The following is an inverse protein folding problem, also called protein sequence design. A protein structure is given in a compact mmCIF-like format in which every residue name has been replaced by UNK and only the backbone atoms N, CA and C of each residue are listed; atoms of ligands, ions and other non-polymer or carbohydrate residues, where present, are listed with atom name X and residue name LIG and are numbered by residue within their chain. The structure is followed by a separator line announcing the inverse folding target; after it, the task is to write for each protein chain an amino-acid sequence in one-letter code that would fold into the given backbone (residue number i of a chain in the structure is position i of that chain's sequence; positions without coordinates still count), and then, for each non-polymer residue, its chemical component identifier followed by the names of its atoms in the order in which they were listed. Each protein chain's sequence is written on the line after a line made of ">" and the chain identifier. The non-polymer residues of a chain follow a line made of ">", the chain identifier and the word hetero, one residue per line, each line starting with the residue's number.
data_IF_475941835331
#
_entry.id   IF_475941835331
#
_cell.length_a   1.000
_cell.length_b   1.000
_cell.length_c   1.000
_cell.angle_alpha   90.00
_cell.angle_beta   90.00
_cell.angle_gamma   90.00
#
_symmetry.space_group_name_H-M   'P 1'
#
loop_
_entity.id
_entity.type
_entity.pdbx_description
1 polymer ?
#
# COMPACT_ATOMS: atom_id res chain seq x y z
N UNK A 1 -51.27 28.31 -31.21
CA UNK A 1 -52.18 30.10 -31.43
C UNK A 1 -50.52 30.34 -31.96
N UNK A 2 -51.18 31.47 -32.96
CA UNK A 2 -49.95 31.84 -33.65
C UNK A 2 -48.50 32.61 -33.03
N UNK A 3 -47.16 32.20 -33.81
CA UNK A 3 -46.67 33.10 -34.74
C UNK A 3 -45.82 34.22 -33.82
N UNK A 4 -44.80 34.29 -34.23
CA UNK A 4 -43.87 35.89 -34.17
C UNK A 4 -42.61 35.36 -35.08
N UNK A 5 -42.32 35.25 -36.38
CA UNK A 5 -41.52 35.37 -37.50
C UNK A 5 -41.11 36.65 -38.08
N UNK A 6 -39.88 37.15 -38.30
CA UNK A 6 -39.06 38.01 -38.86
C UNK A 6 -37.54 38.56 -38.66
N UNK A 7 -36.87 38.64 -39.81
CA UNK A 7 -36.43 38.31 -40.94
C UNK A 7 -34.79 38.41 -41.44
N UNK A 8 -34.41 37.44 -42.03
CA UNK A 8 -32.73 37.97 -42.52
C UNK A 8 -32.57 39.06 -43.28
N UNK A 9 -31.33 39.47 -43.30
CA UNK A 9 -30.67 39.97 -44.38
C UNK A 9 -29.24 39.97 -43.76
N UNK A 10 -27.69 39.86 -44.82
CA UNK A 10 -26.82 39.64 -45.13
C UNK A 10 -26.63 40.83 -45.87
N UNK A 11 -25.10 41.17 -45.80
CA UNK A 11 -24.00 42.39 -46.76
C UNK A 11 -23.27 41.88 -46.49
N UNK A 12 -22.11 41.90 -47.70
CA UNK A 12 -20.60 41.57 -47.95
C UNK A 12 -19.87 42.70 -48.21
N UNK A 13 -18.61 42.60 -47.96
CA UNK A 13 -17.49 43.22 -48.07
C UNK A 13 -17.15 44.61 -47.63
N UNK A 14 -16.22 45.15 -47.01
CA UNK A 14 -14.64 45.16 -48.27
C UNK A 14 -13.31 44.97 -47.03
N UNK A 15 -12.73 44.07 -47.60
CA UNK A 15 -11.52 44.05 -46.79
C UNK A 15 -10.48 45.67 -47.40
N UNK A 16 -9.89 46.45 -46.91
CA UNK A 16 -8.97 47.07 -47.79
C UNK A 16 -7.41 46.88 -46.73
N UNK A 17 -6.89 46.35 -48.04
CA UNK A 17 -5.07 45.32 -48.07
C UNK A 17 -4.46 46.69 -48.12
N UNK A 18 -3.56 46.59 -46.79
CA UNK A 18 -2.64 48.16 -46.88
C UNK A 18 -1.15 46.90 -46.70
N UNK A 19 -0.42 46.92 -47.94
CA UNK A 19 0.41 45.95 -48.28
C UNK A 19 1.85 46.95 -47.95
N UNK A 20 2.39 46.38 -46.88
CA UNK A 20 3.91 46.89 -45.95
C UNK A 20 4.77 45.42 -46.88
N UNK A 21 5.88 46.35 -46.91
CA UNK A 21 7.15 45.39 -48.08
C UNK A 21 7.65 44.17 -47.27
N UNK A 22 7.55 42.78 -48.22
CA UNK A 22 8.05 41.80 -47.82
C UNK A 22 9.47 41.96 -47.64
N UNK A 23 9.93 41.58 -46.25
CA UNK A 23 11.39 41.27 -45.62
C UNK A 23 11.62 39.74 -46.48
N UNK A 24 12.57 39.49 -47.23
CA UNK A 24 12.62 38.16 -47.60
C UNK A 24 13.52 37.54 -46.32
N UNK A 25 12.72 36.83 -45.80
CA UNK A 25 13.74 35.91 -44.51
C UNK A 25 14.43 34.77 -45.06
N UNK A 26 15.80 35.03 -45.25
CA UNK A 26 16.92 33.71 -45.90
C UNK A 26 16.14 32.27 -44.94
N UNK A 27 16.39 31.17 -45.54
CA UNK A 27 15.88 29.93 -45.19
C UNK A 27 16.90 29.79 -43.85
N UNK A 28 16.29 29.59 -42.72
CA UNK A 28 16.61 28.81 -41.27
C UNK A 28 16.97 27.64 -41.80
N UNK A 29 18.32 27.62 -41.96
CA UNK A 29 18.97 26.26 -41.83
C UNK A 29 18.45 25.74 -40.23
N UNK A 30 17.55 24.52 -40.94
CA UNK A 30 17.31 24.13 -39.52
C UNK A 30 17.98 23.55 -38.78
N UNK A 31 18.19 23.59 -37.51
CA UNK A 31 18.97 23.15 -36.38
C UNK A 31 18.83 21.22 -36.32
N UNK A 32 20.31 20.94 -36.45
CA UNK A 32 20.83 19.75 -36.25
C UNK A 32 19.99 18.69 -36.13
N UNK A 33 20.02 17.23 -35.62
CA UNK A 33 18.74 16.55 -35.46
C UNK A 33 19.24 16.69 -33.62
N UNK A 34 18.19 17.12 -32.90
CA UNK A 34 18.61 17.01 -31.00
C UNK A 34 19.49 16.02 -30.79
N UNK A 35 20.57 15.60 -30.48
CA UNK A 35 21.15 14.97 -30.08
C UNK A 35 20.93 13.99 -29.12
N UNK A 36 20.38 12.62 -29.18
CA UNK A 36 19.72 11.63 -28.36
C UNK A 36 20.75 11.52 -27.13
N UNK A 37 19.83 11.79 -25.96
CA UNK A 37 20.42 11.72 -24.87
C UNK A 37 21.55 10.13 -24.53
N UNK A 38 22.88 10.66 -24.15
CA UNK A 38 23.47 9.61 -24.04
C UNK A 38 22.84 8.29 -23.21
N UNK A 39 22.76 6.88 -23.85
CA UNK A 39 21.64 6.13 -23.00
C UNK A 39 23.38 5.78 -22.23
N UNK A 40 22.56 5.72 -20.78
CA UNK A 40 23.28 5.24 -19.93
C UNK A 40 23.79 3.69 -19.89
N UNK A 41 25.54 3.65 -20.00
CA UNK A 41 25.89 2.75 -20.71
C UNK A 41 25.86 1.99 -19.16
N UNK A 42 26.28 2.19 -18.11
CA UNK A 42 25.46 0.86 -16.95
C UNK A 42 24.24 0.52 -17.25
N UNK A 43 23.67 1.41 -16.93
CA UNK A 43 21.79 0.87 -17.22
C UNK A 43 21.79 -0.44 -17.91
N UNK A 44 22.07 -0.02 -19.60
CA UNK A 44 22.54 -0.87 -20.59
C UNK A 44 23.19 -2.17 -20.32
N UNK A 45 24.04 -2.15 -19.94
CA UNK A 45 25.28 -3.37 -18.97
C UNK A 45 24.48 -4.08 -18.31
N UNK A 46 24.14 -3.74 -17.14
CA UNK A 46 23.33 -4.79 -16.19
C UNK A 46 21.96 -4.88 -16.88
N UNK A 47 21.09 -4.37 -17.53
CA UNK A 47 20.22 -4.93 -18.66
C UNK A 47 20.83 -6.48 -19.37
N UNK A 48 21.63 -6.57 -19.99
CA UNK A 48 21.95 -7.38 -20.81
C UNK A 48 22.81 -8.42 -20.22
N UNK A 49 23.33 -8.08 -18.87
CA UNK A 49 24.07 -8.46 -17.92
C UNK A 49 22.46 -9.74 -17.77
N UNK A 50 21.33 -9.05 -16.82
CA UNK A 50 20.89 -9.28 -16.15
C UNK A 50 19.21 -9.97 -16.81
N UNK A 51 19.52 -9.83 -18.56
CA UNK A 51 18.02 -10.70 -19.29
C UNK A 51 17.82 -11.63 -19.39
N UNK A 52 18.89 -12.72 -19.08
CA UNK A 52 18.43 -14.33 -19.23
C UNK A 52 17.80 -14.76 -18.28
N UNK A 53 18.18 -14.25 -16.56
CA UNK A 53 17.89 -14.41 -15.51
C UNK A 53 16.34 -13.59 -14.93
N UNK A 54 15.35 -13.08 -16.19
CA UNK A 54 14.96 -12.54 -15.75
C UNK A 54 13.56 -12.99 -16.64
N UNK A 55 12.33 -13.40 -15.93
CA UNK A 55 10.71 -14.31 -16.12
C UNK A 55 9.55 -13.04 -15.73
N UNK A 56 8.72 -12.96 -16.58
CA UNK A 56 7.32 -12.67 -16.01
C UNK A 56 6.53 -13.77 -15.60
N UNK A 57 5.98 -13.55 -13.96
CA UNK A 57 4.90 -14.31 -13.50
C UNK A 57 3.79 -14.16 -13.85
N UNK A 58 3.30 -15.62 -14.52
CA UNK A 58 1.38 -15.40 -14.68
C UNK A 58 0.67 -16.11 -14.15
N UNK A 59 -0.18 -15.86 -13.39
CA UNK A 59 -1.88 -16.86 -12.89
C UNK A 59 -2.29 -16.51 -13.59
N UNK A 60 -2.79 -17.61 -14.20
CA UNK A 60 -3.55 -17.87 -15.09
C UNK A 60 -4.76 -18.75 -14.44
N UNK A 61 -6.04 -18.85 -15.05
CA UNK A 61 -6.98 -19.81 -14.83
C UNK A 61 -6.92 -20.96 -14.98
N UNK A 62 -7.13 -22.40 -14.49
CA UNK A 62 -6.94 -23.40 -15.29
C UNK A 62 -7.76 -23.68 -16.15
N UNK A 63 -8.24 -24.14 -17.48
CA UNK A 63 -9.18 -24.67 -18.68
C UNK A 63 -9.80 -23.28 -19.34
N UNK A 64 -9.27 -22.32 -19.17
CA UNK A 64 -9.58 -20.66 -19.32
C UNK A 64 -8.26 -19.84 -19.77
N UNK A 65 -7.05 -20.32 -19.85
CA UNK A 65 -6.06 -19.54 -20.40
C UNK A 65 -5.98 -18.12 -20.34
N UNK A 66 -6.78 -17.28 -19.38
CA UNK A 66 -6.93 -16.10 -18.93
C UNK A 66 -5.88 -16.10 -17.60
N UNK A 67 -5.49 -14.68 -18.37
CA UNK A 67 -4.36 -14.11 -16.78
C UNK A 67 -5.40 -13.55 -15.85
N UNK A 68 -4.81 -13.79 -14.42
CA UNK A 68 -5.73 -13.27 -13.19
C UNK A 68 -4.58 -12.18 -12.57
N UNK A 69 -3.78 -12.49 -12.90
CA UNK A 69 -1.93 -11.56 -12.23
C UNK A 69 -1.10 -11.89 -13.04
N UNK A 70 -0.40 -10.47 -12.97
CA UNK A 70 1.16 -10.53 -13.92
C UNK A 70 1.83 -9.63 -13.06
N UNK A 71 3.67 -10.28 -13.13
CA UNK A 71 4.28 -9.61 -12.56
C UNK A 71 5.60 -10.08 -13.00
N UNK A 72 7.10 -9.00 -12.46
CA UNK A 72 8.50 -10.14 -12.42
C UNK A 72 8.31 -10.83 -11.69
N UNK A 73 9.54 -12.04 -11.83
CA UNK A 73 10.28 -12.69 -10.76
C UNK A 73 11.97 -12.72 -11.46
N UNK A 74 12.64 -13.23 -11.02
CA UNK A 74 14.48 -13.45 -11.35
C UNK A 74 14.91 -14.72 -10.73
N UNK A 75 15.56 -15.37 -11.51
CA UNK A 75 16.36 -16.88 -11.17
C UNK A 75 17.53 -16.26 -10.02
N UNK A 76 17.30 -17.13 -9.23
CA UNK A 76 18.46 -16.58 -8.21
C UNK A 76 19.44 -18.05 -7.53
N UNK A 77 19.60 -18.92 -8.18
CA UNK A 77 20.13 -20.24 -8.29
C UNK A 77 20.00 -21.16 -10.00
N UNK A 78 21.33 -22.38 -10.04
CA UNK A 78 21.37 -22.99 -11.20
C UNK A 78 20.27 -23.94 -11.06
N UNK A 79 19.89 -23.90 -10.21
CA UNK A 79 18.61 -25.25 -9.84
C UNK A 79 17.36 -24.79 -10.02
N UNK A 80 17.09 -23.45 -10.73
CA UNK A 80 16.07 -23.04 -11.28
C UNK A 80 14.63 -22.20 -9.87
N UNK A 81 15.68 -21.59 -8.91
CA UNK A 81 14.83 -21.35 -8.21
C UNK A 81 14.50 -19.83 -8.54
N UNK A 82 13.02 -19.54 -8.07
CA UNK A 82 12.39 -17.56 -8.48
C UNK A 82 12.68 -16.98 -6.90
N UNK A 83 12.86 -15.55 -7.25
CA UNK A 83 12.25 -14.86 -6.18
C UNK A 83 11.11 -13.52 -6.90
N UNK A 84 9.72 -13.74 -6.11
CA UNK A 84 8.58 -12.44 -6.81
C UNK A 84 7.91 -12.20 -5.63
N UNK A 85 7.16 -11.06 -5.54
CA UNK A 85 6.33 -11.03 -4.88
C UNK A 85 4.90 -12.23 -4.29
N UNK A 86 4.78 -11.92 -2.79
CA UNK A 86 4.03 -13.13 -2.32
C UNK A 86 2.84 -12.24 -3.42
N UNK A 87 2.34 -11.21 -3.73
CA UNK A 87 0.86 -10.54 -4.26
C UNK A 87 0.50 -10.98 -5.74
N UNK A 88 1.83 -11.30 -6.30
CA UNK A 88 1.60 -12.06 -7.77
C UNK A 88 1.23 -13.34 -7.74
N UNK A 89 1.53 -14.08 -6.98
CA UNK A 89 1.10 -15.58 -6.98
C UNK A 89 0.03 -15.47 -5.88
N UNK A 90 -0.63 -14.54 -5.27
CA UNK A 90 -1.50 -15.27 -3.97
C UNK A 90 -2.69 -15.77 -4.69
N UNK A 91 -3.34 -15.51 -5.78
CA UNK A 91 -4.23 -16.00 -6.07
C UNK A 91 -4.22 -17.90 -6.54
N UNK A 92 -2.54 -18.11 -6.99
CA UNK A 92 -2.39 -19.61 -6.94
C UNK A 92 -1.98 -19.96 -5.71
N UNK A 93 -1.61 -19.30 -4.82
CA UNK A 93 -1.27 -19.63 -3.25
C UNK A 93 -2.30 -19.95 -2.31
N UNK A 94 -3.53 -19.12 -2.93
CA UNK A 94 -4.52 -19.35 -1.59
C UNK A 94 -5.83 -20.31 -2.55
N UNK A 95 -6.04 -20.09 -3.87
CA UNK A 95 -6.82 -20.82 -5.10
C UNK A 95 -6.35 -21.53 -5.51
N UNK A 96 -5.37 -22.52 -5.49
CA UNK A 96 -4.55 -23.27 -6.15
C UNK A 96 -5.26 -24.48 -7.36
N UNK A 97 -6.96 -24.82 -6.61
CA UNK A 97 -7.76 -25.33 -7.71
C UNK A 97 -8.03 -24.35 -8.67
N UNK A 98 -7.90 -23.30 -8.54
CA UNK A 98 -8.51 -22.60 -9.60
C UNK A 98 -7.29 -21.67 -10.82
N UNK A 99 -6.66 -21.84 -10.27
CA UNK A 99 -5.01 -21.20 -10.29
C UNK A 99 -3.31 -21.94 -10.79
N UNK A 100 -3.14 -21.73 -11.83
CA UNK A 100 -1.95 -22.42 -12.01
C UNK A 100 -0.74 -20.65 -12.35
N UNK A 101 -0.05 -21.69 -11.95
CA UNK A 101 1.34 -20.32 -12.28
C UNK A 101 2.58 -20.81 -13.43
N UNK A 102 2.50 -19.55 -14.28
CA UNK A 102 3.34 -20.06 -15.77
C UNK A 102 4.59 -18.70 -15.40
N UNK A 103 5.83 -19.31 -15.96
CA UNK A 103 6.92 -18.35 -16.26
C UNK A 103 7.12 -18.13 -17.29
N UNK A 104 7.16 -16.94 -17.68
CA UNK A 104 8.32 -16.27 -19.43
C UNK A 104 8.86 -15.78 -19.14
N UNK A 105 9.90 -16.45 -20.20
CA UNK A 105 11.36 -15.84 -19.87
C UNK A 105 11.29 -14.62 -21.19
N UNK A 106 12.11 -13.86 -21.27
CA UNK A 106 12.47 -12.93 -22.15
C UNK A 106 12.45 -12.93 -23.24
N UNK A 107 12.93 -14.42 -24.08
CA UNK A 107 12.62 -14.79 -25.84
C UNK A 107 11.56 -15.85 -25.99
N UNK A 108 10.30 -15.43 -24.13
CA UNK A 108 8.95 -16.04 -24.78
C UNK A 108 9.42 -16.85 -24.51
N UNK A 109 9.71 -18.25 -23.79
CA UNK A 109 9.20 -19.52 -23.60
C UNK A 109 8.84 -19.61 -22.04
N UNK A 110 7.83 -20.58 -22.20
CA UNK A 110 6.91 -21.14 -21.04
C UNK A 110 6.93 -21.87 -20.19
N UNK A 111 7.30 -21.76 -19.05
CA UNK A 111 7.27 -22.95 -17.82
C UNK A 111 6.67 -22.96 -16.62
N UNK A 112 5.58 -24.12 -16.39
CA UNK A 112 5.47 -24.29 -15.19
C UNK A 112 6.11 -24.22 -14.10
N UNK A 113 5.89 -22.96 -12.91
CA UNK A 113 6.72 -23.03 -11.94
C UNK A 113 4.99 -23.69 -10.08
N UNK A 114 6.04 -23.81 -9.32
CA UNK A 114 5.64 -24.29 -8.62
C UNK A 114 6.09 -22.96 -6.83
N UNK A 115 5.15 -23.52 -6.11
CA UNK A 115 5.20 -22.39 -5.07
C UNK A 115 6.51 -22.93 -4.21
N UNK A 116 7.23 -23.12 -3.55
CA UNK A 116 8.34 -23.26 -2.39
C UNK A 116 7.76 -23.38 -1.21
N UNK A 117 8.11 -21.63 -0.99
CA UNK A 117 7.67 -20.86 0.34
C UNK A 117 7.02 -19.49 0.33
N UNK A 118 6.38 -19.19 1.43
CA UNK A 118 5.61 -17.72 0.89
C UNK A 118 6.26 -17.34 2.09
N UNK A 119 6.60 -15.59 1.92
CA UNK A 119 6.44 -14.64 2.82
C UNK A 119 5.85 -13.33 2.53
N UNK A 120 4.56 -13.34 3.46
CA UNK A 120 2.92 -12.59 3.31
C UNK A 120 3.57 -11.36 4.02
N UNK A 121 4.50 -11.23 5.42
CA UNK A 121 4.76 -10.05 5.84
C UNK A 121 5.65 -9.08 5.00
N UNK A 122 6.24 -9.65 4.17
CA UNK A 122 7.71 -9.33 3.38
C UNK A 122 7.39 -8.73 2.00
N UNK A 123 6.64 -9.61 1.49
CA UNK A 123 5.36 -9.74 0.37
C UNK A 123 6.41 -10.62 -0.77
N UNK A 124 7.30 -11.49 0.16
CA UNK A 124 7.77 -12.53 -1.05
C UNK A 124 7.39 -13.83 -1.62
N UNK A 125 7.87 -14.43 -2.57
CA UNK A 125 7.26 -15.71 -2.85
C UNK A 125 8.83 -16.22 -3.18
N UNK A 126 9.10 -17.71 -2.79
CA UNK A 126 10.14 -18.58 -3.58
C UNK A 126 9.19 -19.52 -4.39
N UNK A 127 9.87 -19.40 -5.74
CA UNK A 127 9.23 -20.45 -6.80
C UNK A 127 10.15 -21.69 -7.13
N UNK A 128 10.23 -22.40 -7.78
CA UNK A 128 10.68 -23.40 -8.61
C UNK A 128 9.98 -23.35 -10.16
N UNK A 129 11.33 -23.52 -10.78
CA UNK A 129 10.95 -23.88 -12.10
C UNK A 129 10.92 -25.45 -12.32
N UNK A 130 9.49 -25.90 -12.70
CA UNK A 130 9.36 -27.22 -13.34
C UNK A 130 9.00 -27.80 -14.41
N UNK A 131 9.11 -29.04 -15.12
CA UNK A 131 8.74 -29.70 -16.10
C UNK A 131 9.31 -30.60 -17.12
N UNK A 132 9.17 -31.16 -17.86
CA UNK A 132 10.15 -32.18 -18.63
C UNK A 132 11.38 -31.62 -19.52
N UNK A 133 11.40 -30.07 -19.84
CA UNK A 133 12.40 -29.74 -20.93
C UNK A 133 12.93 -28.43 -20.42
N UNK A 134 13.53 -28.80 -18.68
CA UNK A 134 14.36 -28.14 -17.86
C UNK A 134 15.54 -28.33 -18.58
N UNK A 135 16.75 -27.29 -18.72
CA UNK A 135 17.86 -26.73 -19.15
C UNK A 135 18.76 -27.40 -17.81
N UNK A 136 20.24 -28.21 -17.90
CA UNK A 136 20.78 -28.85 -16.88
C UNK A 136 20.77 -27.52 -15.93
N UNK A 137 21.02 -26.83 -16.14
CA UNK A 137 21.41 -25.51 -15.29
C UNK A 137 21.16 -23.69 -15.69
N UNK A 138 20.48 -23.00 -14.57
CA UNK A 138 20.29 -21.93 -15.26
C UNK A 138 20.87 -20.94 -14.86
N UNK A 139 21.16 -19.57 -15.54
CA UNK A 139 22.21 -18.70 -15.12
C UNK A 139 21.36 -17.74 -13.71
N UNK A 140 21.68 -17.09 -12.67
CA UNK A 140 21.31 -16.95 -11.57
C UNK A 140 22.10 -15.53 -11.35
N UNK A 141 21.17 -14.90 -11.20
CA UNK A 141 21.45 -13.04 -9.71
C UNK A 141 22.04 -13.40 -8.48
N UNK A 142 23.05 -12.64 -8.10
CA UNK A 142 23.65 -13.06 -6.79
C UNK A 142 23.29 -12.00 -5.83
N UNK A 143 22.98 -12.10 -4.65
CA UNK A 143 22.44 -11.15 -3.89
C UNK A 143 23.47 -10.51 -3.07
N UNK A 144 23.87 -9.12 -3.04
CA UNK A 144 24.71 -8.00 -2.68
C UNK A 144 24.61 -8.74 -1.13
N UNK A 145 26.06 -8.71 -0.65
CA UNK A 145 25.96 -9.17 0.84
C UNK A 145 25.78 -8.04 1.90
N UNK A 146 25.37 -8.55 3.22
CA UNK A 146 24.87 -7.76 4.05
C UNK A 146 25.79 -6.61 4.31
N UNK A 147 26.57 -7.33 4.62
CA UNK A 147 28.28 -6.40 4.76
C UNK A 147 28.72 -5.21 4.12
N UNK A 148 28.33 -5.37 2.46
CA UNK A 148 28.27 -4.08 1.64
C UNK A 148 26.89 -3.61 1.62
N UNK A 149 27.22 -2.33 2.74
CA UNK A 149 26.22 -1.38 2.91
C UNK A 149 25.95 -0.27 1.98
N UNK A 150 24.71 -0.39 1.73
CA UNK A 150 24.40 0.76 0.24
C UNK A 150 24.42 2.05 1.00
N UNK A 151 24.46 3.09 -0.22
CA UNK A 151 25.26 4.31 0.53
C UNK A 151 24.00 5.26 -0.29
N UNK A 152 23.43 6.41 0.79
CA UNK A 152 22.57 7.21 0.35
C UNK A 152 22.67 7.90 -1.24
N UNK A 153 22.20 7.86 -2.13
CA UNK A 153 22.76 8.44 -3.59
C UNK A 153 23.07 7.09 -4.83
N UNK A 154 23.65 6.28 -4.23
CA UNK A 154 24.05 4.97 -4.84
C UNK A 154 23.13 4.78 -5.78
N UNK A 155 23.63 4.81 -6.86
CA UNK A 155 22.79 3.76 -8.23
C UNK A 155 22.12 2.38 -8.07
N UNK A 156 21.19 2.19 -8.77
CA UNK A 156 20.07 1.04 -8.77
C UNK A 156 19.40 1.01 -10.18
N UNK A 157 19.24 -0.13 -10.44
CA UNK A 157 18.59 -0.43 -11.04
C UNK A 157 17.46 -1.59 -11.20
N UNK A 158 16.35 -1.06 -11.61
CA UNK A 158 14.80 -2.00 -11.24
C UNK A 158 14.72 -2.62 -12.77
N UNK A 159 14.36 -3.73 -12.50
CA UNK A 159 14.12 -4.91 -13.75
C UNK A 159 12.64 -4.85 -13.51
N UNK A 160 12.16 -5.26 -14.92
CA UNK A 160 10.85 -5.94 -15.00
C UNK A 160 10.37 -5.82 -16.11
N UNK A 161 8.99 -6.20 -15.85
CA UNK A 161 7.93 -6.09 -17.19
C UNK A 161 6.79 -5.39 -17.20
N UNK A 162 7.05 -4.05 -17.39
CA UNK A 162 6.13 -3.05 -16.65
C UNK A 162 4.49 -3.20 -17.65
N UNK A 163 3.93 -3.01 -17.65
CA UNK A 163 1.86 -3.04 -18.10
C UNK A 163 2.03 -4.62 -19.08
N UNK A 164 2.94 -5.38 -19.22
CA UNK A 164 3.08 -6.64 -19.70
C UNK A 164 3.16 -6.11 -21.49
N UNK A 165 4.01 -5.24 -21.97
CA UNK A 165 4.44 -4.85 -22.70
C UNK A 165 6.18 -5.09 -23.56
N UNK A 166 6.82 -5.81 -22.15
CA UNK A 166 8.45 -5.87 -22.58
C UNK A 166 9.20 -5.65 -21.74
N UNK A 167 10.55 -6.47 -21.12
CA UNK A 167 11.31 -6.25 -19.76
C UNK A 167 11.78 -4.98 -19.99
N UNK A 168 11.86 -3.82 -19.10
CA UNK A 168 12.51 -2.50 -19.14
C UNK A 168 13.94 -2.74 -18.10
N UNK A 169 14.21 -1.64 -18.27
CA UNK A 169 15.17 -0.80 -16.88
C UNK A 169 14.90 0.22 -16.48
N UNK A 170 14.75 0.43 -15.35
CA UNK A 170 14.65 2.19 -14.98
C UNK A 170 15.90 1.99 -13.39
N UNK A 171 16.27 3.49 -14.01
CA UNK A 171 17.40 3.63 -13.92
C UNK A 171 16.99 4.98 -12.48
N UNK A 172 17.31 4.41 -11.32
CA UNK A 172 16.75 5.69 -9.94
C UNK A 172 18.46 5.11 -8.82
N UNK A 173 18.20 5.76 -7.94
CA UNK A 173 18.93 5.95 -6.68
C UNK A 173 18.72 4.96 -5.49
N UNK A 174 19.34 5.15 -4.35
CA UNK A 174 18.76 4.59 -3.41
C UNK A 174 18.53 5.77 -2.22
N UNK A 175 18.11 5.65 -1.90
CA UNK A 175 17.40 6.94 -0.76
C UNK A 175 17.50 6.57 0.98
N UNK A 176 18.33 5.35 1.22
CA UNK A 176 18.09 4.69 2.33
C UNK A 176 16.41 3.88 3.09
N UNK A 177 16.65 3.97 3.59
CA UNK A 177 15.51 3.11 4.32
C UNK A 177 13.87 3.60 4.51
N UNK A 178 12.64 3.79 3.86
CA UNK A 178 11.45 4.19 4.31
C UNK A 178 11.33 4.73 5.93
N UNK A 179 11.65 5.75 6.38
CA UNK A 179 11.09 6.15 7.51
C UNK A 179 9.26 5.64 7.91
N UNK A 180 9.12 5.48 8.99
CA UNK A 180 7.58 4.72 9.45
C UNK A 180 6.99 3.65 8.84
N UNK A 181 7.93 3.09 7.87
CA UNK A 181 7.08 1.03 7.80
C UNK A 181 8.26 0.60 9.01
N UNK A 182 6.62 -0.44 8.90
CA UNK A 182 6.56 -1.00 10.24
C UNK A 182 7.92 -2.50 9.97
N UNK A 183 7.97 -3.21 8.68
CA UNK A 183 9.36 -3.73 8.24
C UNK A 183 9.87 -2.72 7.33
N UNK A 184 11.15 -3.29 7.28
CA UNK A 184 12.05 -2.86 6.48
C UNK A 184 12.30 -2.39 4.73
N UNK A 185 12.27 -1.07 4.22
CA UNK A 185 11.72 -0.84 2.90
C UNK A 185 12.79 0.17 2.08
N UNK A 186 13.21 -0.04 1.16
CA UNK A 186 14.15 0.81 0.01
C UNK A 186 13.29 1.59 -0.30
N UNK A 187 13.95 2.39 -0.12
CA UNK A 187 13.45 4.35 -0.70
C UNK A 187 14.36 4.27 -2.01
N UNK A 188 13.78 3.91 -3.56
CA UNK A 188 13.87 4.10 -4.29
C UNK A 188 13.50 5.16 -5.05
N UNK A 189 14.63 6.01 -5.46
CA UNK A 189 14.04 7.23 -6.09
C UNK A 189 14.04 7.32 -8.42
N UNK A 190 13.29 5.57 -8.13
CA UNK A 190 12.78 5.71 -9.53
C UNK A 190 11.19 5.50 -9.87
N UNK A 191 10.75 5.45 -10.61
CA UNK A 191 9.23 5.27 -10.98
C UNK A 191 8.74 3.87 -11.60
N UNK A 192 7.93 2.96 -10.70
CA UNK A 192 7.66 1.80 -10.41
C UNK A 192 6.35 1.58 -11.06
N UNK A 193 6.24 0.85 -12.45
CA UNK A 193 4.60 0.40 -12.86
C UNK A 193 3.67 -1.21 -12.57
N UNK A 194 2.76 -1.40 -12.34
CA UNK A 194 2.12 -2.24 -12.68
C UNK A 194 2.77 -3.48 -13.81
N UNK A 195 3.44 -4.30 -13.28
CA UNK A 195 3.70 -5.56 -14.41
C UNK A 195 5.49 -5.85 -13.75
N UNK A 196 6.22 -4.52 -13.49
CA UNK A 196 7.31 -4.52 -12.28
C UNK A 196 7.24 -5.48 -10.96
N UNK A 197 6.45 -5.67 -10.60
CA UNK A 197 6.49 -6.01 -8.68
C UNK A 197 7.08 -7.60 -9.16
N UNK A 198 8.18 -7.82 -8.17
CA UNK A 198 8.59 -9.12 -8.01
C UNK A 198 9.84 -9.47 -9.05
N UNK A 199 10.20 -8.34 -9.57
CA UNK A 199 11.49 -8.10 -10.33
C UNK A 199 12.41 -7.47 -9.40
N UNK A 200 13.77 -7.76 -9.67
CA UNK A 200 15.28 -7.45 -9.09
C UNK A 200 15.27 -5.88 -9.29
N UNK A 201 15.74 -5.48 -8.06
CA UNK A 201 16.56 -3.79 -8.40
C UNK A 201 18.20 -4.60 -8.38
N UNK A 202 19.41 -3.74 -9.23
CA UNK A 202 19.98 -4.39 -9.17
C UNK A 202 21.43 -3.17 -8.63
N UNK A 203 22.60 -2.99 -8.10
CA UNK A 203 23.43 -2.75 -8.21
C UNK A 203 23.94 -2.31 -9.62
N UNK A 204 25.33 -1.62 -9.38
CA UNK A 204 26.21 -1.65 -10.54
C UNK A 204 26.98 -2.83 -11.23
N UNK A 205 27.21 -3.72 -10.09
CA UNK A 205 27.85 -5.38 -10.54
C UNK A 205 26.62 -5.97 -10.89
N UNK A 206 25.40 -5.91 -10.77
CA UNK A 206 24.10 -6.52 -11.17
C UNK A 206 24.17 -7.34 -10.34
N UNK A 207 24.06 -6.94 -8.43
CA UNK A 207 23.84 -7.81 -7.55
C UNK A 207 22.49 -7.54 -6.81
N UNK A 208 21.73 -8.15 -6.55
CA UNK A 208 20.36 -7.82 -6.26
C UNK A 208 20.23 -7.59 -4.72
N UNK A 209 19.79 -5.72 -4.53
CA UNK A 209 19.59 -5.44 -3.47
C UNK A 209 18.06 -5.01 -3.10
N UNK A 210 17.39 -5.56 -4.04
CA UNK A 210 15.69 -4.86 -3.16
C UNK A 210 14.83 -5.93 -4.32
N UNK A 211 13.76 -6.47 -4.15
CA UNK A 211 12.54 -6.94 -4.80
C UNK A 211 11.44 -5.72 -5.18
N UNK A 212 11.09 -5.41 -6.73
CA UNK A 212 10.34 -4.00 -6.70
C UNK A 212 8.88 -4.43 -5.81
N UNK A 213 8.66 -3.58 -5.71
CA UNK A 213 6.94 -3.93 -5.48
C UNK A 213 6.30 -2.86 -6.13
N UNK A 214 5.26 -2.57 -7.14
CA UNK A 214 4.58 -1.77 -8.02
C UNK A 214 2.93 -2.02 -7.12
N UNK A 215 3.38 -0.84 -6.28
CA UNK A 215 1.88 -0.60 -5.79
C UNK A 215 2.05 1.31 -6.02
N UNK A 216 0.43 1.35 -7.04
CA UNK A 216 -0.06 3.03 -6.58
C UNK A 216 -0.24 3.00 -5.56
N UNK A 217 1.03 4.36 -4.86
CA UNK A 217 0.70 5.18 -4.07
C UNK A 217 1.17 6.49 -4.32
N UNK A 218 -0.49 7.22 -4.87
CA UNK A 218 -0.96 8.28 -4.87
C UNK A 218 -0.08 8.87 -5.96
N UNK A 219 0.55 8.67 -7.16
CA UNK A 219 0.67 9.66 -8.01
C UNK A 219 2.11 10.51 -7.73
N UNK A 220 2.91 10.14 -7.11
CA UNK A 220 4.43 9.96 -6.88
C UNK A 220 5.15 9.59 -7.88
N UNK A 221 6.62 10.52 -7.87
CA UNK A 221 8.02 9.43 -8.66
C UNK A 221 8.65 8.61 -7.08
N UNK A 222 7.58 7.83 -6.51
CA UNK A 222 8.60 7.61 -5.20
C UNK A 222 8.03 5.92 -5.05
N UNK A 223 9.10 5.12 -4.88
CA UNK A 223 9.04 3.42 -5.41
C UNK A 223 9.80 2.61 -4.21
N UNK A 224 8.94 1.66 -3.47
CA UNK A 224 9.77 1.43 -2.58
C UNK A 224 9.72 -0.44 -2.42
N UNK A 225 10.95 -0.88 -2.42
CA UNK A 225 11.64 -2.32 -2.68
C UNK A 225 11.56 -3.03 -1.26
N UNK A 226 11.29 -4.32 -1.44
CA UNK A 226 11.45 -5.47 -0.30
C UNK A 226 12.98 -5.46 -0.34
N UNK A 227 13.70 -5.05 0.62
CA UNK A 227 15.41 -5.61 0.62
C UNK A 227 15.72 -6.86 0.33
N UNK A 228 16.73 -7.30 -0.53
CA UNK A 228 17.56 -7.85 -1.33
C UNK A 228 18.33 -9.13 0.01
N UNK A 229 18.25 -8.56 0.88
CA UNK A 229 18.67 -9.86 2.84
C UNK A 229 17.31 -10.36 2.94
N UNK A 230 15.96 -10.06 2.80
CA UNK A 230 15.20 -10.85 3.37
C UNK A 230 14.87 -11.55 1.78
N UNK A 231 14.96 -11.61 0.84
CA UNK A 231 14.71 -12.50 -0.25
C UNK A 231 15.56 -13.52 0.11
N UNK A 232 17.21 -13.07 0.24
CA UNK A 232 18.37 -14.29 0.61
C UNK A 232 18.01 -15.10 1.33
N UNK A 233 17.43 -14.20 2.49
CA UNK A 233 17.12 -15.03 3.97
C UNK A 233 15.80 -16.17 3.57
N UNK A 234 14.79 -16.22 2.74
CA UNK A 234 13.68 -16.68 2.22
C UNK A 234 14.34 -17.89 1.05
N UNK A 235 15.30 -17.23 0.71
CA UNK A 235 15.95 -18.68 -0.53
C UNK A 235 16.23 -19.31 0.76
N UNK A 236 17.26 -19.28 1.36
CA UNK A 236 18.26 -20.05 2.59
C UNK A 236 17.36 -20.81 3.04
N UNK A 237 16.30 -20.66 3.69
CA UNK A 237 15.17 -21.44 4.44
C UNK A 237 14.39 -22.66 3.48
N UNK A 238 14.17 -22.08 2.16
CA UNK A 238 13.13 -22.42 1.39
C UNK A 238 13.69 -23.28 0.14
N UNK A 239 15.32 -23.06 -0.01
CA UNK A 239 15.71 -23.94 -1.35
C UNK A 239 15.51 -25.49 -1.62
N UNK A 240 15.17 -26.15 -0.35
CA UNK A 240 15.26 -27.54 -0.34
C UNK A 240 13.75 -27.81 0.54
N UNK A 241 12.79 -27.16 0.67
CA UNK A 241 11.41 -27.12 0.66
C UNK A 241 10.68 -27.48 -0.31
N UNK A 242 10.10 -28.61 -0.01
CA UNK A 242 8.97 -28.96 -1.09
C UNK A 242 7.97 -27.91 -1.36
N UNK A 243 7.32 -28.28 -2.88
CA UNK A 243 6.01 -27.54 -3.34
C UNK A 243 5.18 -27.35 -2.45
N UNK A 244 4.39 -26.21 -2.06
CA UNK A 244 3.62 -26.09 -1.41
C UNK A 244 2.22 -27.44 -2.15
N UNK A 245 1.60 -27.46 -1.38
CA UNK A 245 0.74 -28.88 -1.72
C UNK A 245 -0.93 -28.04 -1.12
N UNK A 246 -1.72 -27.58 -1.73
CA UNK A 246 -2.61 -27.02 -1.20
C UNK A 246 -3.22 -25.87 -1.13
N UNK A 247 -4.11 -25.18 -0.78
CA UNK A 247 -3.85 -23.67 -0.02
C UNK A 247 -3.15 -23.27 0.96
N UNK A 248 -2.89 -21.90 0.69
CA UNK A 248 -1.77 -21.74 1.83
C UNK A 248 -2.45 -20.98 2.62
N UNK A 249 -3.78 -20.83 3.04
CA UNK A 249 -4.30 -20.20 4.12
C UNK A 249 -4.02 -21.10 5.38
N UNK A 250 -3.72 -21.37 5.90
CA UNK A 250 -2.85 -21.62 7.48
C UNK A 250 -1.13 -21.09 7.29
N UNK A 251 -0.65 -21.31 6.36
CA UNK A 251 0.81 -20.36 5.66
C UNK A 251 0.24 -19.16 6.25
N UNK A 252 -0.57 -18.38 5.83
CA UNK A 252 -0.99 -17.07 6.03
C UNK A 252 -1.55 -16.64 6.96
N UNK A 253 -2.28 -17.10 7.78
CA UNK A 253 -3.05 -17.19 9.23
C UNK A 253 -2.38 -16.90 9.69
N UNK A 254 -0.62 -17.86 10.18
CA UNK A 254 0.48 -17.88 11.03
C UNK A 254 1.13 -16.90 10.83
N UNK A 255 1.47 -16.39 9.98
CA UNK A 255 2.28 -15.29 9.63
C UNK A 255 1.52 -14.00 10.08
N UNK A 256 0.30 -14.11 9.92
CA UNK A 256 -0.77 -12.47 10.46
C UNK A 256 -1.20 -13.09 11.93
N UNK A 257 -1.02 -13.79 12.74
CA UNK A 257 -0.96 -13.94 13.94
C UNK A 257 0.51 -13.80 14.37
N UNK A 258 1.75 -13.75 13.83
CA UNK A 258 2.73 -13.38 14.10
C UNK A 258 2.86 -11.99 13.95
N UNK A 259 2.28 -11.58 13.19
CA UNK A 259 2.52 -9.86 12.79
C UNK A 259 1.67 -9.10 13.55
N UNK A 260 0.24 -9.89 13.56
CA UNK A 260 -0.71 -8.72 14.86
C UNK A 260 0.05 -8.69 16.55
N UNK A 261 0.86 -9.72 16.61
CA UNK A 261 1.34 -9.59 17.68
C UNK A 261 2.63 -9.06 18.16
N UNK A 262 3.02 -8.76 17.09
CA UNK A 262 3.94 -7.70 17.07
C UNK A 262 3.87 -6.53 16.95
N UNK A 263 2.63 -6.48 16.36
CA UNK A 263 2.12 -5.17 15.59
C UNK A 263 1.66 -4.33 17.42
N UNK A 264 0.62 -5.77 18.07
CA UNK A 264 -0.15 -5.10 19.17
C UNK A 264 1.21 -4.39 20.58
N UNK A 265 1.70 -5.11 20.34
CA UNK A 265 3.09 -4.77 22.13
C UNK A 265 3.58 -3.92 21.36
N UNK A 266 4.28 -3.35 20.13
CA UNK A 266 5.26 -2.45 19.99
C UNK A 266 4.14 -0.91 19.31
N UNK A 267 2.73 -1.16 19.19
CA UNK A 267 1.78 0.22 19.49
C UNK A 267 1.81 0.66 20.84
N UNK A 268 1.64 -0.97 21.46
CA UNK A 268 0.79 -0.73 22.96
C UNK A 268 2.44 0.63 23.61
N UNK A 269 3.40 -0.15 23.76
CA UNK A 269 4.97 0.02 23.97
C UNK A 269 5.18 1.86 23.82
N UNK A 270 4.61 2.00 22.22
CA UNK A 270 4.96 3.45 21.65
C UNK A 270 4.12 4.64 22.94
N UNK A 271 2.97 4.25 23.33
CA UNK A 271 2.29 5.27 24.18
C UNK A 271 1.72 6.13 23.02
N UNK A 272 1.09 7.61 24.03
CA UNK A 272 0.09 8.19 23.27
C UNK A 272 1.15 9.54 23.20
N UNK A 273 1.16 10.69 22.05
CA UNK A 273 1.57 11.59 21.92
C UNK A 273 0.60 13.06 23.51
N UNK A 274 1.71 13.67 23.76
CA UNK A 274 1.08 14.52 24.77
C UNK A 274 0.22 15.86 24.00
N UNK A 275 -1.03 15.97 25.46
CA UNK A 275 -1.29 17.45 24.78
C UNK A 275 -1.85 17.24 23.10
N UNK A 276 -3.12 16.75 23.32
CA UNK A 276 -3.86 17.24 21.97
C UNK A 276 -4.97 17.43 21.39
N UNK A 277 -5.61 18.35 22.87
CA UNK A 277 -6.44 19.00 23.03
C UNK A 277 -7.01 20.00 24.03
N UNK A 278 -7.12 21.10 24.00
CA UNK A 278 -7.32 21.70 25.22
C UNK A 278 -8.02 21.42 27.00
N UNK A 279 -8.23 20.77 26.56
CA UNK A 279 -9.62 20.38 27.71
C UNK A 279 -9.65 18.88 27.64
N UNK A 280 -9.19 17.58 26.58
CA UNK A 280 -9.44 16.59 26.91
C UNK A 280 -7.83 16.11 26.42
N UNK A 281 -7.84 14.72 26.94
CA UNK A 281 -6.36 13.81 26.57
C UNK A 281 -7.26 13.19 25.50
N UNK A 282 -6.72 13.20 24.23
CA UNK A 282 -6.90 12.14 22.57
C UNK A 282 -5.70 11.43 22.87
N UNK A 283 -6.11 10.50 22.50
CA UNK A 283 -4.92 8.85 22.35
C UNK A 283 -4.60 8.91 20.26
N UNK A 284 -3.66 10.28 20.26
CA UNK A 284 -3.03 10.53 18.86
C UNK A 284 -1.40 9.21 19.40
N UNK A 285 -1.36 8.48 18.44
CA UNK A 285 -0.49 7.75 18.30
C UNK A 285 1.23 8.20 17.71
N UNK A 286 1.95 8.14 18.28
CA UNK A 286 3.49 8.38 17.79
C UNK A 286 3.51 8.80 16.48
N UNK A 287 4.82 8.88 15.82
CA UNK A 287 5.00 8.95 14.44
C UNK A 287 5.98 8.09 13.66
N UNK A 288 5.57 7.04 14.87
CA UNK A 288 7.08 5.52 14.65
C UNK A 288 6.77 4.95 13.37
N UNK A 289 5.72 4.56 12.70
CA UNK A 289 4.90 3.90 12.17
C UNK A 289 3.21 4.53 11.20
N UNK A 290 3.01 5.34 11.77
CA UNK A 290 2.17 5.85 11.45
C UNK A 290 1.65 7.32 10.75
N UNK A 291 1.62 7.95 9.58
CA UNK A 291 1.64 9.17 9.20
C UNK A 291 0.08 10.07 9.97
N UNK A 292 0.35 11.17 10.68
CA UNK A 292 -0.95 12.01 11.18
C UNK A 292 -1.18 12.92 10.14
N UNK A 293 -2.24 13.24 10.25
CA UNK A 293 -2.72 14.84 9.51
C UNK A 293 -4.24 15.32 10.10
N UNK A 294 -3.68 16.58 10.36
CA UNK A 294 -5.07 17.78 11.26
C UNK A 294 -5.43 18.45 10.04
N UNK A 295 -6.92 18.80 10.14
CA UNK A 295 -8.01 19.91 9.77
C UNK A 295 -8.58 20.76 10.39
N UNK A 296 -8.39 21.84 10.54
CA UNK A 296 -9.92 22.28 11.37
C UNK A 296 -10.70 22.74 10.52
N UNK A 297 -11.86 23.29 10.96
CA UNK A 297 -13.14 23.62 9.70
C UNK A 297 -13.94 24.60 11.10
N UNK A 298 -13.36 25.83 10.60
CA UNK A 298 -13.86 27.13 11.59
C UNK A 298 -15.43 27.63 10.89
N UNK A 299 -16.28 27.40 11.45
CA UNK A 299 -17.87 27.84 11.08
C UNK A 299 -17.65 29.24 10.80
N UNK A 300 -18.11 29.74 9.02
CA UNK A 300 -18.09 31.16 8.76
C UNK A 300 -19.09 31.86 9.41
N UNK A 301 -20.90 31.47 10.09
CA UNK A 301 -21.62 32.27 10.72
C UNK A 301 -21.94 30.92 11.58
N UNK A 302 -21.62 31.32 12.83
CA UNK A 302 -23.01 30.50 14.26
C UNK A 302 -22.92 29.05 14.19
N UNK A 303 -22.11 28.35 13.91
CA UNK A 303 -22.41 26.50 13.71
C UNK A 303 -20.93 26.05 14.57
N UNK A 304 -21.12 25.18 14.06
CA UNK A 304 -20.35 23.94 14.86
C UNK A 304 -19.24 23.98 14.45
N UNK A 305 -18.05 24.63 15.01
CA UNK A 305 -16.47 24.62 14.95
C UNK A 305 -16.03 22.82 15.36
N UNK A 306 -15.37 22.21 14.57
CA UNK A 306 -14.67 21.11 14.59
C UNK A 306 -12.82 21.02 14.53
N UNK A 307 -12.52 20.13 15.27
CA UNK A 307 -11.23 19.99 14.42
C UNK A 307 -10.92 18.31 14.49
N UNK A 308 -10.35 18.03 13.49
CA UNK A 308 -9.90 16.53 13.03
C UNK A 308 -8.37 16.45 13.05
N UNK A 309 -8.16 14.96 13.68
CA UNK A 309 -6.59 14.22 13.71
C UNK A 309 -6.47 13.23 12.80
N UNK A 310 -6.19 12.50 12.11
CA UNK A 310 -6.59 11.35 11.07
C UNK A 310 -5.28 10.72 10.91
N UNK A 311 -4.68 9.68 11.59
CA UNK A 311 -3.61 9.12 11.46
C UNK A 311 -3.62 7.04 11.22
N UNK A 312 -3.10 7.26 9.96
CA UNK A 312 -3.43 5.99 9.57
C UNK A 312 -1.82 5.10 9.26
N UNK A 313 -1.50 4.00 9.49
CA UNK A 313 -0.56 3.15 9.15
C UNK A 313 -0.40 3.01 8.08
N UNK A 314 0.98 3.14 7.39
CA UNK A 314 1.79 3.20 6.17
C UNK A 314 1.74 1.36 5.27
N UNK A 315 2.41 0.76 6.34
CA UNK A 315 2.56 -0.10 6.15
C UNK A 315 0.91 -1.20 5.82
N UNK A 316 0.89 -1.91 4.64
CA UNK A 316 -0.21 -3.04 4.46
C UNK A 316 -0.29 -4.52 4.23
N UNK A 317 -0.43 -5.16 4.97
CA UNK A 317 -0.28 -6.95 4.46
C UNK A 317 -1.03 -7.10 3.37
N UNK A 318 -0.85 -7.66 2.58
CA UNK A 318 -1.40 -8.50 1.18
C UNK A 318 -1.92 -9.85 1.69
N UNK A 319 -3.14 -9.96 1.00
CA UNK A 319 -3.95 -11.27 1.54
C UNK A 319 -4.84 -11.58 0.34
N UNK A 320 -4.48 -12.00 -0.99
CA UNK A 320 -5.63 -12.29 -1.95
C UNK A 320 -5.78 -11.10 -2.99
N UNK A 321 -6.71 -10.91 -2.28
CA UNK A 321 -8.00 -9.65 -3.20
C UNK A 321 -7.61 -8.66 -2.27
N UNK A 322 -7.09 -8.27 -1.24
CA UNK A 322 -7.75 -7.26 0.15
C UNK A 322 -6.35 -7.36 1.16
N UNK A 323 -6.12 -6.24 1.74
CA UNK A 323 -4.69 -6.46 2.22
C UNK A 323 -5.79 -5.88 3.91
N UNK A 324 -4.84 -6.28 4.96
CA UNK A 324 -4.97 -6.35 6.33
C UNK A 324 -4.08 -5.97 7.04
N UNK A 325 -3.77 -6.27 8.60
CA UNK A 325 -2.46 -5.39 9.13
C UNK A 325 -2.21 -4.35 9.59
N UNK A 326 -2.97 -3.71 9.44
CA UNK A 326 -3.44 -1.92 9.75
C UNK A 326 -4.07 -1.74 10.76
N UNK A 327 -3.25 -0.26 11.35
CA UNK A 327 -4.04 0.51 12.42
C UNK A 327 -4.56 1.54 11.87
N UNK A 328 -5.30 2.27 12.18
CA UNK A 328 -6.14 3.97 11.83
C UNK A 328 -7.04 4.47 12.92
N UNK A 329 -6.28 5.92 13.46
CA UNK A 329 -7.28 6.42 14.79
C UNK A 329 -7.60 7.53 13.89
N UNK A 330 -8.96 8.16 13.98
CA UNK A 330 -9.47 9.58 14.07
C UNK A 330 -9.88 9.94 14.51
N UNK A 331 -9.33 11.55 14.88
CA UNK A 331 -10.25 12.23 16.16
C UNK A 331 -11.12 13.18 16.26
N UNK A 332 -11.90 13.78 16.70
CA UNK A 332 -12.42 15.23 16.39
C UNK A 332 -12.79 16.08 17.63
N UNK A 333 -12.31 16.96 17.89
CA UNK A 333 -13.14 18.09 18.86
C UNK A 333 -14.41 18.67 18.25
N UNK A 334 -14.86 18.67 19.35
CA UNK A 334 -16.49 19.85 18.81
C UNK A 334 -16.49 20.68 19.77
N UNK A 335 -16.73 22.22 19.48
CA UNK A 335 -17.51 23.65 19.88
C UNK A 335 -18.72 23.46 18.86
N UNK A 336 -19.68 23.60 20.08
CA UNK A 336 -21.40 24.11 19.64
C UNK A 336 -21.49 25.21 20.68
N UNK A 337 -20.77 25.97 21.26
CA UNK A 337 -20.89 26.80 21.81
C UNK A 337 -21.58 28.30 21.16
N UNK A 338 -21.32 28.16 19.89
CA UNK A 338 -22.60 29.19 18.98
C UNK A 338 -23.58 28.41 18.89
N UNK A 339 -23.97 27.33 18.47
CA UNK A 339 -25.17 26.73 18.50
C UNK A 339 -26.34 26.65 19.53
N UNK A 340 -25.59 26.45 20.45
CA UNK A 340 -26.99 26.07 21.78
C UNK A 340 -27.07 24.65 22.27
N UNK A 341 -27.28 24.07 22.83
CA UNK A 341 -27.35 22.94 24.24
C UNK A 341 -28.00 21.92 22.92
N UNK A 342 -29.34 22.12 22.24
CA UNK A 342 -30.12 21.22 21.55
C UNK A 342 -29.60 20.97 19.98
N UNK A 343 -29.45 21.98 19.68
CA UNK A 343 -28.44 21.94 18.34
C UNK A 343 -27.07 21.07 17.92
N UNK A 344 -26.58 21.52 19.19
CA UNK A 344 -25.13 20.61 19.42
C UNK A 344 -25.26 19.48 19.59
N UNK A 345 -26.47 18.65 20.54
CA UNK A 345 -26.68 17.65 20.97
C UNK A 345 -27.38 16.71 20.08
N UNK A 346 -28.00 17.50 18.83
CA UNK A 346 -28.38 17.23 17.74
C UNK A 346 -27.61 16.59 16.80
N UNK A 347 -26.51 17.37 16.51
CA UNK A 347 -25.46 17.31 15.74
C UNK A 347 -24.63 16.28 15.89
N UNK A 348 -24.21 16.22 16.77
CA UNK A 348 -23.11 15.75 17.44
C UNK A 348 -23.31 14.25 17.11
N UNK A 349 -24.86 13.91 18.53
CA UNK A 349 -24.85 12.45 17.73
C UNK A 349 -25.24 11.94 16.43
N UNK A 350 -25.31 12.87 15.94
CA UNK A 350 -25.85 12.49 14.40
C UNK A 350 -24.40 11.99 13.59
N UNK A 351 -23.17 12.79 13.96
CA UNK A 351 -21.92 12.51 13.86
C UNK A 351 -21.60 11.22 14.47
N UNK A 352 -21.66 10.91 15.25
CA UNK A 352 -21.39 9.62 15.90
C UNK A 352 -22.10 8.06 15.35
N UNK A 353 -23.65 8.86 14.90
CA UNK A 353 -24.01 7.54 13.97
C UNK A 353 -24.04 7.04 12.74
N UNK A 354 -23.31 8.19 11.83
CA UNK A 354 -23.19 8.22 10.81
C UNK A 354 -21.91 7.60 10.37
N UNK A 355 -21.31 7.08 11.38
CA UNK A 355 -19.74 6.08 11.44
C UNK A 355 -20.15 4.83 10.62
N UNK A 356 -19.10 4.75 9.43
CA UNK A 356 -19.46 3.34 8.63
C UNK A 356 -18.09 2.79 8.93
N UNK A 357 -18.33 1.90 9.40
CA UNK A 357 -17.23 0.43 8.45
C UNK A 357 -16.91 0.25 7.79
N UNK A 358 -15.54 0.49 7.31
CA UNK A 358 -14.72 -0.18 6.10
C UNK A 358 -15.13 -1.54 5.90
N UNK A 359 -15.32 -2.06 5.18
CA UNK A 359 -16.06 -3.53 5.21
C UNK A 359 -15.95 -4.29 4.09
N UNK A 360 -14.95 -5.05 4.10
CA UNK A 360 -14.23 -6.39 3.03
C UNK A 360 -15.66 -6.75 2.44
N UNK A 361 -15.53 -7.11 1.38
CA UNK A 361 -16.69 -7.61 0.75
C UNK A 361 -17.74 -8.97 1.82
N UNK A 362 -18.79 -9.57 1.28
CA UNK A 362 -19.60 -10.55 2.36
C UNK A 362 -18.77 -11.64 2.11
N UNK A 363 -17.60 -11.77 1.09
CA UNK A 363 -16.85 -13.12 0.91
C UNK A 363 -15.88 -13.32 2.24
N UNK A 364 -15.14 -12.15 2.13
CA UNK A 364 -14.48 -12.54 3.40
C UNK A 364 -14.55 -12.38 4.56
N UNK A 365 -15.43 -11.62 5.33
CA UNK A 365 -15.89 -11.38 6.58
C UNK A 365 -16.99 -11.63 6.82
N UNK A 366 -17.47 -11.75 8.23
CA UNK A 366 -18.99 -12.09 8.80
C UNK A 366 -19.54 -10.42 9.04
N UNK A 367 -20.93 -10.12 9.44
CA UNK A 367 -21.42 -9.26 9.79
C UNK A 367 -20.86 -8.60 11.05
N UNK A 368 -20.59 -6.92 11.37
CA UNK A 368 -20.01 -6.94 12.38
C UNK A 368 -21.08 -7.06 13.62
N UNK A 369 -20.26 -7.50 15.05
CA UNK A 369 -21.01 -7.95 16.25
C UNK A 369 -20.53 -6.51 17.29
N UNK A 370 -21.61 -5.87 17.84
CA UNK A 370 -20.96 -5.04 18.51
C UNK A 370 -21.59 -5.07 19.60
N UNK A 371 -20.66 -4.49 20.35
CA UNK A 371 -21.41 -4.30 22.04
C UNK A 371 -21.31 -2.73 22.23
N UNK A 372 -22.30 -1.87 23.09
CA UNK A 372 -21.91 -0.75 23.54
C UNK A 372 -22.32 -0.89 25.22
N UNK A 373 -21.08 -0.15 25.63
CA UNK A 373 -21.03 0.19 27.17
C UNK A 373 -21.35 1.85 27.44
N UNK A 374 -20.90 2.35 28.45
CA UNK A 374 -20.46 3.30 29.53
C UNK A 374 -19.72 3.72 30.04
N UNK A 375 -18.60 4.29 29.69
CA UNK A 375 -17.15 4.37 30.83
C UNK A 375 -16.93 5.67 31.68
N UNK A 376 -16.85 5.66 32.69
CA UNK A 376 -16.70 6.71 33.90
C UNK A 376 -14.88 6.58 33.76
N UNK A 377 -14.56 7.85 33.56
CA UNK A 377 -13.07 8.06 33.68
C UNK A 377 -12.86 9.56 34.63
N UNK A 378 -13.19 9.37 36.24
CA UNK A 378 -12.50 10.16 36.50
C UNK A 378 -13.41 11.32 36.36
N UNK A 379 -15.00 11.19 36.28
CA UNK A 379 -16.12 12.42 35.73
C UNK A 379 -15.89 12.43 34.33
N UNK A 380 -15.58 11.55 33.90
CA UNK A 380 -15.65 11.71 31.99
C UNK A 380 -15.95 10.60 31.53
N UNK A 381 -17.60 10.84 31.62
CA UNK A 381 -18.26 9.81 30.93
C UNK A 381 -18.19 9.28 29.29
N UNK A 382 -17.44 8.33 29.47
CA UNK A 382 -17.71 8.12 27.80
C UNK A 382 -18.55 7.03 27.12
N UNK A 383 -19.21 7.55 26.17
CA UNK A 383 -19.83 6.32 25.52
C UNK A 383 -19.27 5.43 24.39
N UNK A 384 -18.90 3.67 24.68
CA UNK A 384 -18.26 3.34 23.96
C UNK A 384 -18.69 2.01 23.14
N UNK A 385 -18.36 2.28 21.73
CA UNK A 385 -19.13 0.93 20.96
C UNK A 385 -17.49 0.54 20.25
N UNK A 386 -17.96 -0.96 20.86
CA UNK A 386 -16.29 -1.83 20.12
C UNK A 386 -17.42 -2.91 19.34
N UNK A 387 -16.80 -2.93 18.23
CA UNK A 387 -17.14 -3.99 17.11
C UNK A 387 -16.12 -4.53 16.41
N UNK A 388 -16.94 -5.93 16.33
CA UNK A 388 -15.44 -7.56 15.66
C UNK A 388 -16.48 -7.79 14.38
N UNK A 389 -15.71 -8.29 13.67
CA UNK A 389 -15.44 -8.98 12.52
C UNK A 389 -14.81 -10.03 12.19
N UNK A 390 -14.88 -11.21 12.12
CA UNK A 390 -14.69 -12.43 11.95
C UNK A 390 -13.83 -12.32 10.73
N UNK A 391 -12.77 -12.49 10.19
CA UNK A 391 -12.61 -13.34 8.64
C UNK A 391 -12.64 -14.61 8.45
N UNK A 392 -13.61 -15.05 7.42
CA UNK A 392 -14.23 -16.46 7.09
C UNK A 392 -12.98 -17.46 6.70
N UNK A 393 -11.87 -17.07 5.85
CA UNK A 393 -10.48 -17.79 5.69
C UNK A 393 -9.20 -17.70 6.16
N UNK A 394 -9.46 -16.72 7.54
CA UNK A 394 -8.54 -16.36 8.47
C UNK A 394 -8.93 -16.88 9.94
N UNK A 395 -9.04 -17.88 10.11
CA UNK A 395 -9.47 -17.64 11.18
C UNK A 395 -9.03 -17.33 12.73
N UNK A 396 -9.75 -17.31 14.07
CA UNK A 396 -8.85 -16.54 15.04
C UNK A 396 -8.34 -14.84 14.72
N UNK A 397 -8.78 -14.94 13.68
CA UNK A 397 -8.55 -13.23 12.88
C UNK A 397 -9.70 -11.61 13.08
N UNK A 398 -9.66 -10.81 13.33
CA UNK A 398 -10.38 -9.93 13.22
C UNK A 398 -10.25 -9.16 13.26
N UNK A 399 -11.71 -7.35 12.27
CA UNK A 399 -11.29 -6.55 12.15
C UNK A 399 -11.87 -5.96 13.56
N UNK A 400 -11.44 -4.92 13.85
CA UNK A 400 -12.01 -4.31 15.49
C UNK A 400 -12.08 -3.15 14.92
N UNK A 401 -13.37 -2.01 15.40
CA UNK A 401 -13.51 -0.86 15.68
C UNK A 401 -14.13 -0.76 16.41
N UNK A 402 -13.42 0.41 17.41
CA UNK A 402 -13.51 0.97 18.02
C UNK A 402 -14.55 2.50 18.27
N UNK A 403 -15.55 2.80 18.37
CA UNK A 403 -15.95 4.36 18.74
C UNK A 403 -16.32 5.01 19.68
N UNK A 404 -15.65 5.79 20.06
CA UNK A 404 -16.08 6.68 21.67
C UNK A 404 -16.43 7.83 21.38
N UNK A 405 -17.12 8.30 22.32
CA UNK A 405 -17.91 9.87 22.47
C UNK A 405 -17.93 10.35 23.96
N UNK A 406 -17.17 11.37 24.28
CA UNK A 406 -17.55 12.03 25.43
C UNK A 406 -19.06 12.79 25.67
N UNK A 407 -19.52 12.32 26.99
CA UNK A 407 -21.07 12.50 27.34
C UNK A 407 -20.85 14.00 28.92
N UNK A 408 -19.96 14.96 28.84
CA UNK A 408 -19.75 15.27 30.04
C UNK A 408 -20.05 17.10 29.81
N UNK A 409 -20.10 17.25 28.51
CA UNK A 409 -20.90 18.74 28.06
C UNK A 409 -21.95 19.00 27.27
N UNK A 410 -22.91 19.91 27.61
CA UNK A 410 -23.63 20.00 26.37
C UNK A 410 -23.40 20.74 25.29
N UNK A 411 -22.25 21.78 25.10
CA UNK A 411 -21.69 22.19 24.25
C UNK A 411 -20.73 21.74 23.41
N UNK A 412 -19.89 20.95 24.22
CA UNK A 412 -18.62 20.76 23.64
C UNK A 412 -18.07 19.09 23.65
N UNK A 413 -17.34 18.29 23.24
CA UNK A 413 -17.25 17.00 23.14
C UNK A 413 -16.42 16.21 21.88
N UNK A 414 -15.64 15.48 22.19
CA UNK A 414 -14.76 14.67 21.38
C UNK A 414 -15.09 13.67 20.82
N UNK A 415 -15.05 13.04 19.63
CA UNK A 415 -15.60 11.91 19.35
C UNK A 415 -13.91 11.33 18.94
N UNK A 416 -14.00 9.94 18.92
CA UNK A 416 -12.66 9.20 18.03
C UNK A 416 -13.34 8.29 17.64
N UNK A 417 -12.57 7.48 16.79
CA UNK A 417 -12.45 6.53 16.44
C UNK A 417 -11.03 5.38 16.09
N UNK A 418 -10.83 4.44 16.42
CA UNK A 418 -10.02 3.23 16.08
C UNK A 418 -10.33 2.22 15.00
N UNK A 419 -9.49 1.91 14.30
CA UNK A 419 -9.42 0.50 13.73
C UNK A 419 -8.67 -0.48 13.47
N UNK A 420 -8.68 -1.57 13.91
CA UNK A 420 -7.24 -2.34 13.65
C UNK A 420 -8.00 -3.23 12.98
N UNK A 421 -7.20 -4.10 11.70
CA UNK A 421 -7.55 -4.84 10.90
C UNK A 421 -6.20 -6.49 11.16
N UNK A 422 -7.01 -7.57 11.12
CA UNK A 422 -6.56 -8.67 11.27
C UNK A 422 -5.68 -9.05 12.72
N UNK A 423 -6.62 -9.19 13.07
CA UNK A 423 -5.98 -9.30 14.93
C UNK A 423 -6.61 -10.00 15.44
N UNK A 424 -5.90 -10.81 16.48
CA UNK A 424 -6.34 -12.14 17.38
C UNK A 424 -7.33 -11.29 18.45
N UNK A 425 -8.75 -12.11 18.95
CA UNK A 425 -9.63 -11.62 20.07
C UNK A 425 -8.90 -11.02 21.07
N UNK A 426 -8.04 -12.03 21.67
CA UNK A 426 -7.39 -11.25 22.58
C UNK A 426 -6.51 -10.04 22.54
N UNK A 427 -5.60 -9.45 21.34
CA UNK A 427 -5.35 -8.26 21.07
C UNK A 427 -6.24 -7.42 20.89
N UNK A 428 -7.64 -7.74 20.22
CA UNK A 428 -8.29 -6.79 19.95
C UNK A 428 -8.72 -6.25 21.43
N UNK A 429 -9.05 -6.84 22.42
CA UNK A 429 -9.35 -6.33 23.52
C UNK A 429 -8.49 -5.70 24.12
N UNK A 430 -7.09 -5.87 23.91
CA UNK A 430 -6.17 -5.42 25.21
C UNK A 430 -5.90 -3.84 24.14
N UNK A 431 -5.80 -3.96 22.68
CA UNK A 431 -5.87 -2.28 21.81
C UNK A 431 -7.24 -1.51 21.79
N UNK A 432 -8.39 -2.16 21.89
CA UNK A 432 -9.36 -1.64 22.73
C UNK A 432 -9.25 -0.90 24.36
N UNK A 433 -9.22 -1.83 24.88
CA UNK A 433 -8.64 -0.87 26.27
C UNK A 433 -7.80 0.25 26.65
N UNK A 434 -6.67 0.11 25.71
CA UNK A 434 -5.71 0.79 25.51
C UNK A 434 -5.96 2.13 24.76
N UNK A 435 -6.56 2.36 23.88
CA UNK A 435 -7.47 3.15 23.30
C UNK A 435 -8.47 4.04 24.19
N UNK A 436 -9.09 3.10 24.76
CA UNK A 436 -10.01 3.79 25.53
C UNK A 436 -9.61 4.74 27.15
N UNK A 437 -8.29 3.29 27.65
CA UNK A 437 -7.83 4.40 28.45
C UNK A 437 -7.41 5.76 28.69
N UNK A 438 -6.82 6.00 26.98
CA UNK A 438 -6.48 7.28 26.91
C UNK A 438 -6.80 8.29 27.61
N UNK A 439 -8.10 8.32 27.36
CA UNK A 439 -9.25 9.47 27.42
C UNK A 439 -9.43 9.89 29.27
N UNK A 440 -8.89 11.55 29.29
CA UNK A 440 -8.70 11.80 30.27
C UNK A 440 -9.02 13.04 30.06
N UNK A 441 -9.42 13.92 31.12
CA UNK A 441 -9.55 15.53 31.11
C UNK A 441 -8.16 16.05 31.07
N UNK A 442 -7.72 17.22 30.81
CA UNK A 442 -6.32 17.35 30.65
C UNK A 442 -6.04 18.21 31.97
N UNK A 443 -4.90 17.21 32.67
CA UNK A 443 -4.56 17.54 34.34
C UNK A 443 -4.11 19.38 34.27
N UNK A 444 -5.47 20.22 34.96
CA UNK A 444 -4.52 21.69 34.76
C UNK A 444 -3.51 21.72 36.05
N UNK A 445 -2.55 22.83 35.19
CA UNK A 445 -1.07 22.57 35.78
C UNK A 445 -1.50 22.96 37.48
#
# INVERSE_FOLDING_TARGET
>A
MKVHLRRRLAALAVCASVLGPAFAAAPAVAPEAAASAPVSLSARKVYEQARSQLVQIRTVLKGQASQTSVGSGFLVSKEGHLITNFHVVSEAALKPERHELVSVTADGREAPVQILMIDVRHDLALLKMSGAKQPASYDALSFRREADKLAQGERMYSLGNPLDVGFAVIEGNYNGLVERSFYPQIFFAGSLSGGMSGGPALDQEGRVIGVNVARRVDGEQVSFLVPGTLASALLARGREAPPLKGAAWPIVTAQLMEHQESLTERFIAQGWKPATHPRYTVPVPQDRFMRCWGSSEPSRTGGLDFERSDCVMDTRVFVGDFTTGTLATRHEAYDGSKLGTLRFAAQYSASFRNEGFARLGKLHQTKPQCHQDYLDRNGLVLRAVVCLRAYKKLPQLYDLSVLVTTLDQPQAGVQGRFDVQGVSYPNAMKLSQHYLDAYAFVKQP
#
